data_IF_367468118948
#
_entry.id   IF_367468118948
#
_cell.length_a   1.000
_cell.length_b   1.000
_cell.length_c   1.000
_cell.angle_alpha   90.00
_cell.angle_beta   90.00
_cell.angle_gamma   90.00
#
_symmetry.space_group_name_H-M   'P 1'
#
loop_
_entity.id
_entity.type
_entity.pdbx_description
1 polymer ?
#
# COMPACT_ATOMS: atom_id res chain seq x y z
N UNK A 1 17.40 7.78 -55.43
CA UNK A 1 15.92 8.44 -54.42
C UNK A 1 16.67 7.61 -52.68
N UNK A 2 16.71 8.65 -52.51
CA UNK A 2 17.32 8.31 -51.30
C UNK A 2 16.00 8.71 -49.78
N UNK A 3 15.50 7.76 -49.08
CA UNK A 3 14.45 8.34 -48.59
C UNK A 3 15.62 8.49 -47.13
N UNK A 4 15.00 10.05 -46.89
CA UNK A 4 15.59 10.75 -45.62
C UNK A 4 14.61 10.06 -44.27
N UNK A 5 15.52 9.42 -43.52
CA UNK A 5 15.13 8.81 -41.99
C UNK A 5 14.92 10.21 -41.05
N UNK A 6 14.06 10.65 -41.26
CA UNK A 6 13.45 11.43 -40.08
C UNK A 6 13.74 10.77 -38.81
N UNK A 7 14.63 11.38 -37.62
CA UNK A 7 14.30 10.28 -36.35
C UNK A 7 12.89 11.33 -35.70
N UNK A 8 12.25 10.29 -35.51
CA UNK A 8 10.72 10.39 -34.58
C UNK A 8 11.43 11.20 -33.74
N UNK A 9 10.72 12.16 -33.31
CA UNK A 9 11.10 13.02 -31.86
C UNK A 9 10.19 11.96 -30.39
N UNK A 10 11.62 11.50 -29.78
CA UNK A 10 11.40 10.86 -28.46
C UNK A 10 10.71 11.68 -27.62
N UNK A 11 9.16 11.32 -27.66
CA UNK A 11 8.61 11.93 -26.36
C UNK A 11 8.76 11.39 -25.44
N UNK A 12 9.94 12.11 -24.42
CA UNK A 12 9.91 11.23 -23.40
C UNK A 12 8.94 11.65 -22.73
N UNK A 13 8.42 10.61 -22.01
CA UNK A 13 7.52 10.04 -20.92
C UNK A 13 8.86 10.49 -19.99
N UNK A 14 9.24 11.19 -19.04
CA UNK A 14 9.83 11.30 -18.19
C UNK A 14 8.79 10.91 -17.23
N UNK A 15 8.42 9.81 -16.59
CA UNK A 15 7.52 9.71 -15.25
C UNK A 15 8.00 9.77 -14.00
N UNK A 16 7.36 10.96 -13.37
CA UNK A 16 7.99 12.02 -12.35
C UNK A 16 7.53 11.15 -11.55
N UNK A 17 8.51 10.73 -10.65
CA UNK A 17 8.17 9.70 -9.97
C UNK A 17 8.14 10.53 -8.26
N UNK A 18 6.71 10.37 -8.00
CA UNK A 18 6.26 11.53 -6.81
C UNK A 18 6.82 10.74 -5.62
N UNK A 19 8.19 11.62 -4.72
CA UNK A 19 8.49 10.37 -3.30
C UNK A 19 7.43 11.20 -2.19
N UNK A 20 7.15 9.64 -1.62
CA UNK A 20 6.31 10.11 -0.35
C UNK A 20 7.40 9.19 0.90
N UNK A 21 6.88 10.00 1.62
CA UNK A 21 7.19 9.35 3.35
C UNK A 21 6.04 9.29 4.54
N UNK A 22 6.50 8.34 4.95
CA UNK A 22 5.31 7.99 5.78
C UNK A 22 5.48 8.55 7.46
N UNK A 23 4.31 9.13 8.01
CA UNK A 23 3.17 9.09 8.05
C UNK A 23 2.77 10.17 6.68
N UNK A 24 1.91 9.53 5.79
CA UNK A 24 1.26 10.96 4.87
C UNK A 24 0.24 11.72 5.44
N UNK A 25 0.49 13.28 4.90
CA UNK A 25 -0.69 13.89 5.26
C UNK A 25 -1.85 13.71 4.44
N UNK A 26 -2.90 14.33 4.49
CA UNK A 26 -4.27 14.62 4.34
C UNK A 26 -3.57 15.21 2.64
N UNK A 27 -3.21 16.27 2.77
CA UNK A 27 -2.55 16.86 1.16
C UNK A 27 -1.82 16.18 0.17
N UNK A 28 -0.51 15.22 0.93
CA UNK A 28 0.03 14.26 0.11
C UNK A 28 -1.03 13.43 -0.98
N UNK A 29 -2.04 12.99 -0.01
CA UNK A 29 -2.96 11.84 -0.54
C UNK A 29 -3.73 12.57 -1.59
N UNK A 30 -4.07 13.85 -1.10
CA UNK A 30 -5.21 14.46 -2.24
C UNK A 30 -4.63 15.05 -3.83
N UNK A 31 -3.76 14.93 -3.55
CA UNK A 31 -2.64 15.30 -5.20
C UNK A 31 -2.67 14.16 -6.19
N UNK A 32 -2.57 12.86 -5.04
CA UNK A 32 -2.29 11.63 -6.06
C UNK A 32 -3.51 11.46 -7.03
N UNK A 33 -2.90 10.90 -8.21
CA UNK A 33 -3.72 10.56 -9.30
C UNK A 33 -3.25 9.14 -10.06
N UNK A 34 -4.59 8.42 -10.18
CA UNK A 34 -4.46 7.26 -11.16
C UNK A 34 -3.19 7.38 -12.22
N UNK A 35 -2.49 6.52 -12.22
CA UNK A 35 -1.06 6.06 -12.77
C UNK A 35 -0.33 6.96 -12.39
N UNK A 36 -0.09 7.94 -11.06
CA UNK A 36 1.29 8.22 -10.91
C UNK A 36 1.92 7.01 -10.40
N UNK A 37 3.27 7.15 -10.64
CA UNK A 37 4.58 6.57 -10.06
C UNK A 37 5.06 6.49 -9.21
N UNK A 38 4.70 6.47 -7.87
CA UNK A 38 5.21 7.12 -6.31
C UNK A 38 6.53 5.93 -5.83
N UNK A 39 7.34 6.38 -5.45
CA UNK A 39 8.55 5.70 -4.38
C UNK A 39 8.36 6.73 -2.98
N UNK A 40 8.17 4.76 -2.38
CA UNK A 40 7.42 5.54 -0.69
C UNK A 40 8.54 5.27 0.36
N UNK A 41 8.97 5.41 1.38
CA UNK A 41 9.82 5.50 2.12
C UNK A 41 9.50 5.38 3.42
N UNK A 42 10.45 5.19 4.32
CA UNK A 42 9.92 5.70 5.86
C UNK A 42 8.98 4.31 6.25
N UNK A 43 8.36 4.04 7.64
CA UNK A 43 7.58 3.00 8.44
C UNK A 43 6.37 2.55 7.41
N UNK A 44 5.89 1.52 7.36
CA UNK A 44 4.80 0.73 6.49
C UNK A 44 4.24 -0.16 7.52
N UNK A 45 3.18 -0.91 7.68
CA UNK A 45 2.59 -1.98 8.26
C UNK A 45 2.35 -3.11 7.05
N UNK A 46 2.46 -4.28 7.43
CA UNK A 46 2.32 -5.63 6.92
C UNK A 46 1.29 -6.86 7.24
N UNK A 47 0.25 -6.58 6.94
CA UNK A 47 -0.54 -7.80 6.96
C UNK A 47 -1.61 -8.40 6.32
N UNK A 48 -2.13 -9.19 6.21
CA UNK A 48 -3.03 -10.01 5.60
C UNK A 48 -4.14 -11.03 6.36
N UNK A 49 -4.93 -11.61 5.68
CA UNK A 49 -6.03 -12.56 5.82
C UNK A 49 -6.30 -12.86 7.51
N UNK A 50 -4.79 -13.12 8.25
CA UNK A 50 -5.23 -13.75 9.24
C UNK A 50 -5.35 -12.46 10.67
N UNK A 51 -4.37 -11.52 10.42
CA UNK A 51 -4.29 -10.27 11.39
C UNK A 51 -5.11 -9.53 11.12
N UNK A 52 -5.77 -9.22 9.99
CA UNK A 52 -6.30 -7.58 9.44
C UNK A 52 -8.00 -7.85 10.00
N UNK A 53 -8.79 -9.07 10.51
CA UNK A 53 -10.01 -9.01 11.06
C UNK A 53 -9.41 -8.86 12.29
N UNK A 54 -8.83 -9.12 13.05
CA UNK A 54 -8.45 -8.69 14.34
C UNK A 54 -8.05 -7.12 14.88
N UNK A 55 -7.18 -6.81 13.63
CA UNK A 55 -7.08 -4.85 14.01
C UNK A 55 -8.19 -4.42 13.52
N UNK A 56 -9.01 -4.74 12.59
CA UNK A 56 -10.55 -4.35 12.82
C UNK A 56 -11.54 -4.24 13.68
N UNK A 57 -11.69 -5.28 14.28
CA UNK A 57 -12.25 -5.42 15.20
C UNK A 57 -11.87 -5.15 16.46
N UNK A 58 -10.53 -4.97 17.12
CA UNK A 58 -9.71 -3.52 17.53
C UNK A 58 -10.52 -2.09 17.38
N UNK A 59 -9.81 -2.07 16.14
CA UNK A 59 -10.28 -0.31 15.98
C UNK A 59 -11.94 -0.04 16.24
N UNK A 60 -12.68 -1.03 15.98
CA UNK A 60 -14.20 -0.63 15.59
C UNK A 60 -14.29 -0.85 17.29
N UNK A 61 -13.59 -1.51 18.61
CA UNK A 61 -13.94 -1.76 19.57
C UNK A 61 -13.77 -0.30 20.65
N UNK A 62 -12.58 0.58 20.11
CA UNK A 62 -11.47 0.73 20.80
C UNK A 62 -10.61 0.09 21.52
N UNK A 63 -10.56 -0.59 21.41
CA UNK A 63 -9.12 -1.46 22.22
C UNK A 63 -8.12 -1.09 21.31
N UNK A 64 -7.82 -0.89 20.48
CA UNK A 64 -6.64 -0.17 19.18
C UNK A 64 -5.78 0.27 19.86
N UNK A 65 -6.40 1.34 20.73
CA UNK A 65 -5.19 2.60 21.86
C UNK A 65 -4.55 1.85 22.63
N UNK A 66 -5.00 0.86 23.06
CA UNK A 66 -4.12 0.06 24.08
C UNK A 66 -2.75 -0.57 23.72
N UNK A 67 -2.12 -0.41 22.44
CA UNK A 67 -1.52 -1.09 21.97
C UNK A 67 -0.34 -0.13 21.57
N UNK A 68 -0.80 0.97 21.99
CA UNK A 68 0.35 2.60 21.33
C UNK A 68 0.99 2.09 20.07
N UNK A 69 0.50 1.26 19.12
CA UNK A 69 0.71 1.84 17.82
C UNK A 69 -0.26 2.37 16.71
N UNK A 70 0.30 3.67 16.43
CA UNK A 70 -0.40 4.37 15.63
C UNK A 70 -0.63 4.40 13.96
N UNK A 71 -1.35 4.54 13.24
CA UNK A 71 -1.71 3.65 12.46
C UNK A 71 -2.13 5.10 11.00
N UNK A 72 -2.21 6.25 11.55
CA UNK A 72 -2.56 7.61 11.29
C UNK A 72 -1.49 7.81 10.30
N UNK A 73 -2.48 8.50 8.81
CA UNK A 73 -1.33 8.74 7.73
C UNK A 73 -0.45 7.10 7.13
N UNK A 74 -0.58 6.26 7.52
CA UNK A 74 0.03 5.01 7.20
C UNK A 74 -0.05 4.53 6.18
N UNK A 75 0.42 3.19 6.04
CA UNK A 75 0.44 2.38 4.51
C UNK A 75 0.38 0.93 5.12
N UNK A 76 -0.70 0.46 5.01
CA UNK A 76 -1.06 -0.91 4.82
C UNK A 76 -0.30 -1.93 3.36
N UNK A 77 0.66 -2.84 3.84
CA UNK A 77 0.98 -3.99 2.72
C UNK A 77 0.46 -5.00 2.83
N UNK A 78 -0.87 -5.50 1.93
CA UNK A 78 -1.09 -6.44 2.02
C UNK A 78 -0.52 -7.98 1.72
N UNK A 79 0.55 -8.16 2.71
CA UNK A 79 1.43 -9.09 2.75
C UNK A 79 1.56 -10.05 3.20
N UNK A 80 2.48 -11.24 3.40
CA UNK A 80 3.18 -11.61 4.44
C UNK A 80 4.41 -11.40 4.75
N UNK A 81 5.17 -11.66 5.74
CA UNK A 81 6.91 -11.41 5.82
C UNK A 81 7.01 -12.81 6.70
N UNK A 82 8.26 -13.34 5.68
CA UNK A 82 8.86 -14.65 6.17
C UNK A 82 10.45 -14.17 6.49
N UNK A 83 10.66 -15.19 6.76
CA UNK A 83 12.24 -15.27 6.75
C UNK A 83 12.94 -14.86 5.54
N UNK A 84 12.10 -15.24 4.45
CA UNK A 84 12.74 -15.55 2.99
C UNK A 84 12.48 -13.83 2.25
N UNK A 85 12.18 -13.10 3.21
CA UNK A 85 11.50 -11.44 2.73
C UNK A 85 10.11 -11.01 2.37
N UNK A 86 10.03 -10.34 2.07
CA UNK A 86 8.68 -9.40 2.41
C UNK A 86 8.03 -9.36 0.91
N UNK A 87 7.09 -9.96 0.28
CA UNK A 87 6.42 -9.79 -0.91
C UNK A 87 5.30 -10.38 -1.16
N UNK A 88 4.44 -9.62 -1.86
CA UNK A 88 2.97 -10.06 -2.42
C UNK A 88 2.68 -11.42 -2.69
N UNK A 89 1.83 -12.17 -1.80
CA UNK A 89 1.83 -13.71 -1.72
C UNK A 89 0.49 -13.53 -2.15
N UNK A 90 -0.50 -15.01 -2.49
CA UNK A 90 -1.98 -15.25 -3.17
C UNK A 90 -2.70 -14.98 -1.85
N UNK A 91 -3.25 -14.34 -1.63
CA UNK A 91 -4.87 -14.02 -0.46
C UNK A 91 -5.97 -14.07 -0.45
N UNK A 92 -6.78 -14.30 0.30
CA UNK A 92 -8.21 -14.33 -0.25
C UNK A 92 -8.72 -12.53 -0.26
N UNK A 93 -8.46 -12.19 -1.88
CA UNK A 93 -8.99 -10.66 -2.30
C UNK A 93 -10.04 -10.55 -1.23
N UNK A 94 -11.04 -10.84 -1.27
CA UNK A 94 -12.58 -10.93 -0.69
C UNK A 94 -12.11 -10.52 0.94
N UNK A 95 -11.76 -11.02 1.77
CA UNK A 95 -11.31 -10.97 2.91
C UNK A 95 -10.16 -9.54 3.14
N UNK A 96 -9.43 -9.09 1.75
CA UNK A 96 -8.66 -8.46 2.08
C UNK A 96 -9.10 -6.93 2.31
N UNK A 97 -10.22 -6.82 0.92
CA UNK A 97 -10.85 -5.76 0.52
C UNK A 97 -12.04 -5.23 1.93
N UNK A 98 -12.67 -6.14 2.15
CA UNK A 98 -13.72 -6.23 3.44
C UNK A 98 -12.72 -5.52 4.19
N UNK A 99 -11.28 -5.28 4.89
CA UNK A 99 -10.65 -4.75 5.98
C UNK A 99 -10.47 -3.24 5.42
N UNK A 100 -10.74 -2.70 4.12
CA UNK A 100 -10.05 -1.33 3.77
C UNK A 100 -11.09 0.04 4.43
N UNK A 101 -12.06 -0.34 4.96
CA UNK A 101 -13.28 0.68 5.47
C UNK A 101 -12.66 1.08 6.76
N UNK A 102 -12.28 -0.29 7.59
CA UNK A 102 -12.04 -0.04 9.10
C UNK A 102 -10.76 0.63 9.29
N UNK A 103 -9.95 0.06 8.44
CA UNK A 103 -8.52 0.61 8.51
C UNK A 103 -8.37 1.97 8.23
N UNK A 104 -8.91 2.35 6.90
CA UNK A 104 -9.08 3.86 6.74
C UNK A 104 -9.98 4.72 7.44
N UNK A 105 -10.92 4.28 7.71
CA UNK A 105 -11.80 5.29 8.77
C UNK A 105 -11.40 5.58 9.69
N UNK A 106 -11.21 4.18 10.45
CA UNK A 106 -10.98 4.07 12.37
C UNK A 106 -9.40 4.01 12.58
N UNK A 107 -8.50 3.65 12.05
CA UNK A 107 -6.96 3.47 11.84
C UNK A 107 -6.42 4.57 10.85
N UNK A 108 -7.23 5.65 10.30
CA UNK A 108 -6.69 6.34 9.43
C UNK A 108 -5.15 5.87 8.48
N UNK A 109 -5.16 4.57 8.14
CA UNK A 109 -4.27 3.99 6.75
C UNK A 109 -4.89 5.18 5.55
N UNK A 110 -4.04 5.46 4.85
CA UNK A 110 -3.78 6.50 3.60
C UNK A 110 -3.29 5.74 2.62
N UNK A 111 -2.66 4.60 2.64
CA UNK A 111 -2.22 3.92 1.32
C UNK A 111 -2.32 2.78 1.56
N UNK A 112 -3.36 1.59 0.73
CA UNK A 112 -3.23 0.16 0.63
C UNK A 112 -2.36 -0.03 -0.25
N UNK A 113 -1.50 -1.06 -0.21
CA UNK A 113 -0.01 -1.82 -1.25
C UNK A 113 -1.36 -2.95 -1.58
N UNK A 114 -1.35 -3.53 -2.68
CA UNK A 114 -1.41 -5.09 -3.00
C UNK A 114 -1.05 -5.11 -4.40
N UNK A 115 -2.14 -5.81 -5.16
CA UNK A 115 -1.92 -6.82 -6.11
C UNK A 115 -3.65 -6.82 -7.19
N UNK A 116 -3.46 -6.69 -8.50
CA UNK A 116 -4.74 -6.76 -8.99
C UNK A 116 -5.74 -5.89 -8.47
N UNK A 117 -7.07 -6.06 -9.33
CA UNK A 117 -8.04 -5.13 -9.48
C UNK A 117 -8.71 -4.70 -8.20
N UNK A 118 -9.61 -3.82 -7.87
CA UNK A 118 -10.33 -3.78 -6.46
C UNK A 118 -11.93 -3.64 -6.73
N UNK A 119 -12.79 -3.58 -5.85
CA UNK A 119 -14.41 -3.25 -6.56
C UNK A 119 -14.54 -2.04 -6.71
N UNK A 120 -15.60 -1.53 -7.94
CA UNK A 120 -16.25 -0.43 -7.67
C UNK A 120 -16.41 0.24 -6.49
N UNK A 121 -17.14 -0.51 -5.41
CA UNK A 121 -17.80 0.25 -4.42
C UNK A 121 -16.37 0.09 -3.07
N UNK A 122 -15.20 -0.59 -3.78
CA UNK A 122 -14.14 -0.43 -2.64
C UNK A 122 -13.49 1.34 -3.10
N UNK A 123 -13.52 1.69 -4.07
CA UNK A 123 -12.64 2.45 -5.33
C UNK A 123 -13.72 3.71 -4.42
N UNK A 124 -14.88 3.78 -4.22
CA UNK A 124 -15.72 4.79 -3.52
C UNK A 124 -15.58 5.51 -2.15
N UNK A 125 -15.75 4.20 -1.09
CA UNK A 125 -15.02 3.94 -0.06
C UNK A 125 -14.00 4.88 0.28
N UNK A 126 -12.51 4.32 -0.89
CA UNK A 126 -11.68 4.95 -0.50
C UNK A 126 -11.30 6.36 -0.82
N UNK A 127 -12.04 7.22 -1.65
CA UNK A 127 -12.46 8.34 -2.02
C UNK A 127 -13.07 9.37 -0.95
N UNK A 128 -14.39 8.53 -0.76
CA UNK A 128 -14.43 8.78 1.37
C UNK A 128 -14.08 9.35 2.32
N UNK A 129 -12.83 8.21 2.46
CA UNK A 129 -11.78 8.47 3.53
C UNK A 129 -10.41 9.10 3.07
N UNK A 130 -9.98 9.67 1.85
CA UNK A 130 -9.42 10.49 1.26
C UNK A 130 -7.77 9.53 1.35
N UNK A 131 -8.32 8.08 1.26
CA UNK A 131 -7.56 6.89 0.94
C UNK A 131 -6.99 6.64 -0.37
N UNK A 132 -6.20 5.57 -0.68
CA UNK A 132 -5.44 5.65 -2.15
C UNK A 132 -5.50 3.95 -2.00
N UNK A 133 -5.33 3.24 -3.33
CA UNK A 133 -4.94 1.88 -3.59
C UNK A 133 -3.70 2.03 -4.27
N UNK A 134 -2.68 1.47 -4.26
CA UNK A 134 -1.65 1.13 -5.20
C UNK A 134 -1.09 -0.20 -5.51
N UNK A 135 -0.81 -0.54 -6.78
CA UNK A 135 0.25 -2.03 -6.99
C UNK A 135 1.27 -1.57 -7.19
N UNK A 136 2.06 -2.39 -6.32
CA UNK A 136 3.13 -3.00 -6.33
C UNK A 136 3.95 -4.14 -6.99
N UNK A 137 5.11 -3.95 -7.71
CA UNK A 137 5.41 -5.23 -8.50
C UNK A 137 5.87 -6.49 -7.29
N UNK A 138 5.83 -7.57 -7.74
CA UNK A 138 5.54 -8.93 -6.88
C UNK A 138 7.03 -9.24 -7.05
N UNK A 139 7.99 -8.38 -7.02
CA UNK A 139 9.38 -8.67 -6.82
C UNK A 139 9.87 -8.87 -5.45
N UNK A 140 9.88 -9.99 -5.25
CA UNK A 140 10.72 -9.93 -3.68
C UNK A 140 12.15 -9.56 -3.65
N UNK A 141 12.85 -10.41 -4.53
CA UNK A 141 14.30 -9.59 -4.22
C UNK A 141 14.41 -8.18 -4.26
N UNK A 142 13.71 -7.63 -5.11
CA UNK A 142 14.05 -6.08 -4.92
C UNK A 142 13.12 -5.22 -3.46
N UNK A 143 12.34 -5.92 -3.39
CA UNK A 143 11.31 -5.14 -1.97
C UNK A 143 12.09 -5.59 -0.52
N UNK A 144 13.05 -7.05 -0.51
CA UNK A 144 13.74 -7.41 0.54
C UNK A 144 14.54 -6.02 0.66
N UNK A 145 15.44 -5.73 -0.63
CA UNK A 145 16.56 -5.51 -0.67
C UNK A 145 16.63 -3.80 -0.50
N UNK A 146 15.34 -3.39 -0.39
CA UNK A 146 14.46 -2.17 -0.07
C UNK A 146 14.23 -2.46 1.43
N UNK A 147 14.22 -3.19 1.78
CA UNK A 147 13.42 -3.22 3.72
C UNK A 147 14.91 -3.28 4.56
N UNK A 148 14.77 -2.34 5.55
CA UNK A 148 15.62 -1.77 5.90
C UNK A 148 15.89 -2.33 7.11
N UNK A 149 14.34 -2.42 7.81
CA UNK A 149 14.13 -3.04 9.08
C UNK A 149 12.57 -4.28 9.48
N UNK A 150 12.72 -4.47 10.00
CA UNK A 150 11.20 -5.42 10.32
C UNK A 150 11.24 -5.99 11.67
N UNK A 151 10.22 -5.89 12.28
CA UNK A 151 9.92 -5.81 13.67
C UNK A 151 8.22 -6.58 13.18
N UNK A 152 7.97 -7.69 14.24
CA UNK A 152 6.57 -8.74 14.38
C UNK A 152 6.12 -7.11 15.67
N UNK A 153 5.15 -6.67 15.44
CA UNK A 153 4.96 -6.06 16.69
C UNK A 153 3.58 -5.98 17.03
N UNK A 154 2.73 -7.16 16.73
CA UNK A 154 1.59 -7.44 17.68
C UNK A 154 0.98 -8.92 17.00
N UNK A 155 0.64 -10.17 17.34
CA UNK A 155 0.20 -11.35 17.68
C UNK A 155 1.42 -12.33 16.89
N UNK A 156 2.24 -12.47 17.27
CA UNK A 156 3.31 -13.02 16.73
C UNK A 156 3.34 -14.48 16.86
N UNK A 157 1.79 -15.13 17.51
CA UNK A 157 1.78 -16.48 17.05
C UNK A 157 1.31 -16.50 15.88
N UNK A 158 0.80 -15.83 15.60
CA UNK A 158 0.67 -15.76 13.77
C UNK A 158 1.52 -16.44 12.48
N UNK A 159 2.99 -16.34 13.50
CA UNK A 159 3.91 -16.26 12.27
C UNK A 159 4.13 -15.52 11.12
N UNK A 160 4.18 -15.57 10.03
CA UNK A 160 4.49 -14.83 8.91
C UNK A 160 3.13 -14.20 8.39
N UNK A 161 1.80 -14.05 9.20
CA UNK A 161 1.10 -13.28 8.97
C UNK A 161 0.97 -12.77 10.49
N UNK A 162 1.64 -12.57 11.22
CA UNK A 162 0.99 -11.41 12.33
C UNK A 162 1.51 -10.09 11.70
N UNK A 163 1.12 -8.77 12.85
CA UNK A 163 1.28 -7.50 12.67
C UNK A 163 2.92 -7.42 12.25
N UNK A 164 3.27 -6.84 10.66
CA UNK A 164 4.74 -6.53 10.93
C UNK A 164 4.61 -4.95 11.10
N UNK A 165 5.89 -4.27 11.07
CA UNK A 165 5.99 -2.96 11.27
C UNK A 165 7.51 -3.33 10.18
N UNK A 166 7.43 -2.50 9.06
CA UNK A 166 9.07 -2.69 8.13
C UNK A 166 9.14 -1.20 8.18
N UNK A 167 10.79 -0.85 8.00
CA UNK A 167 11.28 0.45 7.06
C UNK A 167 11.70 0.25 5.59
N UNK A 168 11.17 1.00 4.78
CA UNK A 168 11.59 1.02 3.79
C UNK A 168 11.99 1.69 2.84
N UNK A 169 12.86 1.75 2.01
CA UNK A 169 13.43 3.12 1.22
C UNK A 169 13.44 2.97 0.11
N UNK A 170 12.40 3.70 -0.92
CA UNK A 170 12.06 3.99 -2.25
C UNK A 170 11.20 2.34 -2.93
N UNK A 171 10.39 1.82 -2.08
CA UNK A 171 9.17 1.33 -2.33
C UNK A 171 8.60 1.53 -3.78
N UNK A 172 8.62 0.95 -4.77
CA UNK A 172 8.30 1.78 -6.24
C UNK A 172 6.60 1.22 -6.27
N UNK A 173 5.31 2.07 -6.73
CA UNK A 173 4.30 1.43 -6.46
C UNK A 173 3.79 2.60 -7.95
N UNK A 174 2.51 1.91 -8.33
CA UNK A 174 1.34 2.65 -9.11
C UNK A 174 0.38 3.07 -8.25
N UNK A 175 -0.31 3.83 -8.54
CA UNK A 175 -1.64 4.44 -7.85
C UNK A 175 -2.55 3.39 -8.82
N UNK A 176 -3.49 3.17 -8.47
CA UNK A 176 -4.62 2.26 -8.89
C UNK A 176 -5.70 2.92 -8.65
N UNK A 177 -5.87 3.26 -7.81
CA UNK A 177 -7.24 4.28 -7.63
C UNK A 177 -7.20 4.90 -6.30
N UNK A 178 -7.65 6.43 -6.82
CA UNK A 178 -7.42 7.57 -6.11
C UNK A 178 -8.91 8.17 -6.30
N UNK A 179 -9.50 9.10 -5.18
CA UNK A 179 -10.50 9.53 -5.49
C UNK A 179 -11.70 9.40 -6.62
N UNK A 180 -11.93 8.03 -6.50
CA UNK A 180 -13.59 7.17 -7.02
C UNK A 180 -13.24 6.97 -8.42
N UNK A 181 -11.90 7.20 -8.96
CA UNK A 181 -10.84 6.94 -10.23
C UNK A 181 -10.44 5.67 -9.89
N UNK A 182 -10.19 4.76 -11.01
CA UNK A 182 -9.32 3.25 -11.11
C UNK A 182 -8.93 3.18 -12.06
N UNK A 183 -7.85 2.29 -12.54
CA UNK A 183 -6.90 2.02 -13.52
C UNK A 183 -7.78 0.43 -14.74
N UNK A 184 -8.89 0.28 -13.81
CA UNK A 184 -9.95 -1.20 -13.67
C UNK A 184 -11.38 -0.45 -15.16
#
# INVERSE_FOLDING_TARGET
>A
MEREFRPQQNNEYCLQMTKLTTPFSEEAISRLKVGDVVSISGYIYCGRDAVLPRICKELETGEWGKRGIDLQGGVIFHTAVSPAGVGPTSSNKLEIEGSFEVLSKFGGIKLHLGKGAIKSETVKMLAENNAVFAIIPPVTALLESQTMERECIAWPELGMEALYRIKVENYEAIIAAAHGESIY
#
